data_IF_822210626857
#
_entry.id   IF_822210626857
#
_cell.length_a   1.000
_cell.length_b   1.000
_cell.length_c   1.000
_cell.angle_alpha   90.00
_cell.angle_beta   90.00
_cell.angle_gamma   90.00
#
_symmetry.space_group_name_H-M   'P 1'
#
loop_
_entity.id
_entity.type
_entity.pdbx_description
1 polymer ?
#
# COMPACT_ATOMS: atom_id res chain seq x y z
N UNK A 1 9.56 7.39 -10.28
CA UNK A 1 9.25 8.50 -9.15
C UNK A 1 7.47 8.18 -8.81
N UNK A 2 7.02 7.95 -8.02
CA UNK A 2 6.06 7.83 -7.42
C UNK A 2 5.13 8.73 -6.74
N UNK A 3 4.46 9.15 -6.25
CA UNK A 3 3.27 10.66 -5.85
C UNK A 3 2.06 10.12 -4.93
N UNK A 4 1.76 10.01 -4.16
CA UNK A 4 0.89 10.55 -3.06
C UNK A 4 -0.52 11.30 -3.65
N UNK A 5 0.05 12.45 -4.20
CA UNK A 5 -0.66 13.33 -4.49
C UNK A 5 -2.09 13.41 -5.07
N UNK A 6 -2.21 11.81 -5.77
CA UNK A 6 -4.02 11.29 -6.20
C UNK A 6 -4.31 10.93 -5.48
N UNK A 7 -3.38 10.15 -4.04
CA UNK A 7 -3.97 9.30 -3.17
C UNK A 7 -5.14 9.41 -2.99
N UNK A 8 -6.52 8.44 -2.61
CA UNK A 8 -8.02 8.84 -2.10
C UNK A 8 -7.87 7.26 -1.07
N UNK A 9 -8.40 7.17 -0.14
CA UNK A 9 -8.46 6.44 0.68
C UNK A 9 -8.93 4.90 -0.09
N UNK A 10 -10.09 5.34 -0.86
CA UNK A 10 -10.76 4.11 -1.31
C UNK A 10 -10.22 3.56 -2.20
N UNK A 11 -9.40 3.92 -2.62
CA UNK A 11 -8.38 3.42 -3.31
C UNK A 11 -7.14 1.99 -2.50
N UNK A 12 -7.35 1.89 -1.57
CA UNK A 12 -6.95 0.64 -0.37
C UNK A 12 -7.55 -0.41 -1.11
N UNK A 13 -8.94 -0.15 -1.58
CA UNK A 13 -10.05 -1.47 -2.02
C UNK A 13 -9.30 -2.36 -3.21
N UNK A 14 -8.75 -1.88 -4.17
CA UNK A 14 -7.52 -2.21 -4.92
C UNK A 14 -6.03 -2.72 -4.60
N UNK A 15 -6.24 -2.65 -3.30
CA UNK A 15 -4.81 -2.57 -2.69
C UNK A 15 -3.27 -1.71 -3.15
N UNK A 16 -4.03 -0.50 -3.61
CA UNK A 16 -2.94 0.74 -4.10
C UNK A 16 -2.74 1.64 -2.96
N UNK A 17 -1.93 1.80 -2.24
CA UNK A 17 -1.05 1.83 -1.01
C UNK A 17 -0.62 3.63 -1.52
N UNK A 18 -0.46 4.49 -0.39
CA UNK A 18 0.75 5.50 -0.39
C UNK A 18 1.88 5.01 -0.75
N UNK A 19 2.89 5.58 -1.24
CA UNK A 19 4.41 5.69 -1.10
C UNK A 19 5.01 4.94 0.32
N UNK A 20 4.70 3.91 1.11
CA UNK A 20 4.95 3.73 2.57
C UNK A 20 6.43 3.69 2.73
N UNK A 21 7.57 3.81 1.78
CA UNK A 21 8.77 4.12 2.34
C UNK A 21 9.21 5.73 3.04
N UNK A 22 8.10 6.57 2.37
CA UNK A 22 7.84 7.98 2.80
C UNK A 22 7.14 8.20 3.50
N UNK A 23 6.46 7.14 4.28
CA UNK A 23 5.07 7.43 5.12
C UNK A 23 6.04 7.84 6.44
N UNK A 24 5.26 8.57 6.88
CA UNK A 24 5.78 9.06 8.47
C UNK A 24 4.93 9.58 9.72
N UNK A 25 4.91 9.03 10.27
CA UNK A 25 3.60 9.03 11.31
C UNK A 25 4.09 9.75 13.14
N UNK A 26 3.24 10.07 13.83
CA UNK A 26 3.31 10.31 15.59
C UNK A 26 3.69 9.18 16.06
N UNK A 27 4.88 9.04 17.14
CA UNK A 27 5.06 7.95 17.90
C UNK A 27 3.39 7.45 18.35
N UNK A 28 2.72 8.09 19.20
CA UNK A 28 1.73 7.90 19.63
C UNK A 28 0.57 7.50 18.89
N UNK A 29 0.68 7.18 17.66
CA UNK A 29 0.21 6.33 16.56
C UNK A 29 0.13 5.39 16.56
N UNK A 30 0.94 4.64 16.99
CA UNK A 30 1.77 3.14 17.39
C UNK A 30 1.11 2.78 18.93
N UNK A 31 1.35 3.85 20.17
CA UNK A 31 0.68 3.21 21.45
C UNK A 31 0.02 3.02 20.99
N UNK A 32 -1.72 3.66 20.25
CA UNK A 32 -3.04 4.17 20.35
C UNK A 32 -3.54 3.21 19.39
N UNK A 33 -2.78 2.82 18.43
CA UNK A 33 -3.08 1.93 17.25
C UNK A 33 -2.49 0.87 17.07
N UNK A 34 -1.83 0.46 17.33
CA UNK A 34 -0.49 -1.17 17.28
C UNK A 34 0.51 -0.74 16.30
N UNK A 35 1.47 -1.63 16.46
CA UNK A 35 2.48 -1.46 15.43
C UNK A 35 2.70 -2.70 14.42
N UNK A 36 3.35 -3.06 13.60
CA UNK A 36 3.15 -4.05 12.75
C UNK A 36 3.15 -5.12 13.04
N UNK A 37 2.02 -5.91 12.50
CA UNK A 37 1.45 -6.74 12.31
C UNK A 37 2.34 -8.17 12.01
N UNK A 38 2.66 -9.00 12.84
CA UNK A 38 3.61 -10.35 12.59
C UNK A 38 3.00 -11.72 11.84
N UNK A 39 1.36 -11.00 11.87
CA UNK A 39 0.44 -12.28 10.64
C UNK A 39 1.22 -12.10 9.41
N UNK A 40 1.42 -10.49 8.69
CA UNK A 40 1.88 -10.85 7.56
C UNK A 40 3.17 -11.18 7.00
N UNK A 41 3.44 -11.90 6.16
CA UNK A 41 5.04 -11.85 5.90
C UNK A 41 5.60 -10.77 4.93
N UNK A 42 4.56 -10.32 3.95
CA UNK A 42 5.27 -8.80 3.28
C UNK A 42 4.41 -7.86 3.38
N UNK A 43 3.33 -7.97 3.67
CA UNK A 43 2.34 -6.41 3.74
C UNK A 43 1.98 -5.77 4.98
N UNK A 44 2.81 -6.50 5.88
CA UNK A 44 2.58 -5.68 7.18
C UNK A 44 2.76 -4.35 7.01
N UNK A 45 3.10 -3.39 6.52
CA UNK A 45 3.49 -2.10 6.22
C UNK A 45 2.41 -1.72 5.65
N UNK A 46 1.94 -2.38 4.80
CA UNK A 46 0.27 -2.09 3.65
C UNK A 46 -0.51 -1.85 5.12
N UNK A 47 -1.20 -3.01 5.74
CA UNK A 47 -1.78 -3.30 7.49
C UNK A 47 -1.89 -2.04 7.72
N UNK A 48 -0.69 -1.95 8.03
CA UNK A 48 -0.22 -0.71 9.26
C UNK A 48 -0.77 0.73 9.03
N UNK A 49 -0.29 1.01 7.29
CA UNK A 49 -0.39 2.21 6.60
C UNK A 49 -2.45 2.59 6.26
N UNK A 50 -3.32 1.20 6.23
CA UNK A 50 -4.25 0.73 6.07
C UNK A 50 -5.16 1.08 6.75
N UNK A 51 -4.51 0.51 8.08
CA UNK A 51 -5.56 0.64 9.35
C UNK A 51 -5.55 2.03 9.85
N UNK A 52 -4.04 3.06 10.05
CA UNK A 52 -4.08 4.11 10.22
C UNK A 52 -5.22 5.43 9.33
N UNK A 53 -4.72 4.91 8.19
CA UNK A 53 -5.55 6.15 7.27
C UNK A 53 -7.19 5.53 7.00
N UNK A 54 -7.57 4.70 6.63
CA UNK A 54 -8.95 3.94 6.74
C UNK A 54 -9.78 3.67 7.97
N UNK A 55 -9.36 3.00 8.80
CA UNK A 55 -10.03 2.52 10.21
C UNK A 55 -10.01 3.55 11.00
N UNK A 56 -8.78 4.03 11.82
CA UNK A 56 -8.56 5.68 12.53
C UNK A 56 -8.79 6.66 11.96
N UNK A 57 -8.78 6.76 10.12
CA UNK A 57 -8.66 8.31 9.80
C UNK A 57 -7.78 8.93 10.08
N UNK A 58 -6.73 8.86 10.32
CA UNK A 58 -5.91 9.61 11.04
C UNK A 58 -5.54 10.86 10.12
N UNK A 59 -5.29 12.30 10.30
CA UNK A 59 -5.06 13.56 9.16
C UNK A 59 -3.72 13.16 8.96
N UNK A 60 -3.78 13.01 7.55
CA UNK A 60 -2.41 13.01 6.95
C UNK A 60 -2.51 14.70 5.92
N UNK A 61 -1.20 14.79 5.56
CA UNK A 61 -0.45 15.65 4.66
C UNK A 61 0.47 15.29 3.59
N UNK A 62 -0.16 15.62 2.49
CA UNK A 62 1.10 15.09 0.75
C UNK A 62 2.30 16.39 1.24
N UNK A 63 3.34 15.82 1.17
CA UNK A 63 4.50 16.55 1.08
C UNK A 63 5.14 16.52 -0.33
N UNK A 64 5.06 17.18 -1.31
CA UNK A 64 5.36 17.30 -2.69
C UNK A 64 7.23 17.30 -2.80
N UNK A 65 8.01 16.42 -2.20
CA UNK A 65 9.12 16.38 -1.87
C UNK A 65 9.79 14.55 -2.10
N UNK A 66 10.80 14.01 -3.21
CA UNK A 66 11.26 13.36 -2.53
C UNK A 66 12.08 12.97 -1.65
N UNK A 67 11.76 12.01 -0.95
CA UNK A 67 12.62 12.11 0.28
C UNK A 67 13.28 10.65 0.67
N UNK A 68 12.97 9.85 -0.18
CA UNK A 68 13.29 8.53 -0.26
C UNK A 68 12.94 7.95 -1.74
N UNK A 69 14.39 6.96 -1.70
CA UNK A 69 14.89 6.32 -2.69
C UNK A 69 14.75 4.96 -2.65
N UNK A 70 13.80 3.79 -2.70
CA UNK A 70 14.47 2.73 -2.47
C UNK A 70 14.99 2.12 -3.51
N UNK A 71 15.83 1.07 -3.49
CA UNK A 71 16.37 0.33 -4.47
C UNK A 71 15.55 -0.64 -4.89
N UNK A 72 15.48 -1.92 -6.06
CA UNK A 72 15.33 -2.62 -6.58
C UNK A 72 15.96 -3.87 -5.63
N UNK A 73 15.16 -4.76 -5.31
CA UNK A 73 15.69 -5.97 -4.79
C UNK A 73 15.16 -6.02 -3.69
N UNK A 74 14.47 -7.08 -2.97
CA UNK A 74 13.90 -7.39 -1.96
C UNK A 74 12.61 -9.23 -1.82
N UNK A 75 12.17 -9.21 -0.89
CA UNK A 75 10.98 -9.78 -0.41
C UNK A 75 10.00 -9.74 -1.54
N UNK A 76 9.49 -8.63 -1.44
CA UNK A 76 8.52 -8.23 -2.53
C UNK A 76 8.79 -8.67 -4.51
N UNK A 77 9.65 -8.64 -4.01
CA UNK A 77 10.53 -8.70 -5.66
C UNK A 77 10.90 -9.86 -6.28
N UNK A 78 10.91 -10.79 -5.57
CA UNK A 78 11.36 -12.51 -5.74
C UNK A 78 10.63 -13.28 -6.88
N UNK A 79 9.66 -12.57 -7.38
CA UNK A 79 9.29 -13.21 -8.49
C UNK A 79 7.48 -13.23 -8.40
N UNK A 80 6.79 -14.63 -9.51
CA UNK A 80 5.37 -14.45 -9.34
C UNK A 80 4.89 -15.47 -7.83
N UNK A 81 5.62 -16.03 -7.27
CA UNK A 81 5.25 -16.95 -5.91
C UNK A 81 5.58 -15.53 -4.98
N UNK A 82 6.23 -14.40 -4.74
CA UNK A 82 6.22 -13.10 -4.23
C UNK A 82 4.53 -12.54 -4.68
N UNK A 83 4.13 -12.30 -5.47
CA UNK A 83 2.88 -11.38 -6.31
C UNK A 83 1.55 -12.22 -5.68
N UNK A 84 1.94 -13.77 -5.73
CA UNK A 84 0.73 -14.20 -5.28
C UNK A 84 0.31 -14.38 -3.66
N UNK A 85 1.48 -13.92 -3.20
CA UNK A 85 1.65 -13.49 -1.77
C UNK A 85 1.00 -12.58 -1.13
N UNK A 86 1.42 -11.72 -1.79
CA UNK A 86 1.08 -9.92 -1.64
C UNK A 86 0.05 -10.06 -1.75
N UNK A 87 -0.84 -10.28 -3.01
CA UNK A 87 -2.13 -9.97 -3.27
C UNK A 87 -2.77 -10.68 -2.39
N UNK A 88 -2.59 -11.82 -1.70
CA UNK A 88 -3.53 -12.82 -0.62
C UNK A 88 -2.97 -12.04 0.67
N UNK A 89 -2.07 -11.33 1.42
CA UNK A 89 -2.24 -10.87 2.44
C UNK A 89 -2.61 -9.38 2.34
N UNK A 90 -2.70 -8.57 0.99
CA UNK A 90 -3.59 -7.11 1.09
C UNK A 90 -4.97 -7.85 1.24
N UNK A 91 -5.51 -8.39 0.77
CA UNK A 91 -6.75 -9.68 0.94
C UNK A 91 -7.30 -9.37 2.53
N UNK A 92 -6.00 -10.30 3.05
CA UNK A 92 -6.18 -10.30 4.47
C UNK A 92 -6.28 -9.60 5.46
N UNK A 93 -5.02 -7.99 4.99
CA UNK A 93 -5.54 -7.32 5.70
C UNK A 93 -6.27 -6.06 5.82
N UNK A 94 -7.09 -6.29 4.49
CA UNK A 94 -8.30 -5.44 4.17
C UNK A 94 -9.88 -6.12 4.76
N UNK A 95 -9.60 -7.28 5.06
CA UNK A 95 -10.62 -8.08 6.03
C UNK A 95 -10.54 -7.88 7.24
N UNK A 96 -9.18 -7.99 7.78
CA UNK A 96 -8.74 -7.84 9.15
C UNK A 96 -9.10 -6.30 9.82
N UNK A 97 -9.53 -5.05 8.75
CA UNK A 97 -9.66 -3.84 9.35
C UNK A 97 -11.14 -3.73 8.66
N UNK A 98 -11.57 -4.90 8.07
CA UNK A 98 -13.51 -4.52 8.09
C UNK A 98 -13.21 -3.51 6.63
N UNK A 99 -12.58 -3.73 5.76
CA UNK A 99 -13.05 -3.35 4.47
C UNK A 99 -13.24 -3.97 3.54
N UNK A 100 -14.10 -4.11 2.95
CA UNK A 100 -14.18 -5.06 1.67
C UNK A 100 -13.64 -5.14 0.20
N UNK A 101 -13.04 -5.89 0.02
CA UNK A 101 -12.27 -6.33 -1.50
C UNK A 101 -12.05 -7.92 -1.94
N UNK A 102 -12.11 -7.93 -2.81
CA UNK A 102 -11.40 -9.37 -3.39
C UNK A 102 -10.11 -9.52 -4.51
N UNK A 103 -9.86 -10.76 -4.65
CA UNK A 103 -8.75 -10.69 -5.70
C UNK A 103 -9.05 -10.33 -6.76
N UNK A 104 -9.90 -10.30 -7.64
CA UNK A 104 -10.28 -9.92 -9.04
C UNK A 104 -10.03 -8.33 -8.74
N UNK A 105 -10.31 -7.82 -7.73
CA UNK A 105 -10.90 -6.65 -7.78
C UNK A 105 -9.20 -5.75 -7.23
N UNK A 106 -8.11 -6.84 -6.51
CA UNK A 106 -6.99 -6.44 -6.12
C UNK A 106 -6.21 -6.50 -7.70
N UNK A 107 -6.44 -7.86 -8.21
CA UNK A 107 -5.41 -7.77 -9.74
C UNK A 107 -5.78 -6.84 -10.66
N UNK A 108 -7.07 -5.78 -10.67
CA UNK A 108 -6.90 -4.33 -11.65
C UNK A 108 -6.01 -3.81 -11.12
N UNK A 109 -5.40 -3.79 -9.87
CA UNK A 109 -4.43 -2.30 -9.75
C UNK A 109 -3.19 -3.08 -11.31
N UNK A 110 -2.98 -4.11 -11.67
CA UNK A 110 -1.79 -4.46 -12.42
C UNK A 110 -2.23 -4.02 -13.97
N UNK A 111 -3.08 -3.59 -13.93
CA UNK A 111 -4.11 -3.12 -14.93
C UNK A 111 -3.65 -2.24 -15.14
N UNK A 112 -4.01 -1.13 -14.54
CA UNK A 112 -3.28 0.21 -14.08
C UNK A 112 -2.53 0.38 -14.04
N UNK A 113 -1.76 -0.29 -13.78
CA UNK A 113 0.41 -0.19 -13.52
C UNK A 113 0.74 -0.19 -15.48
N UNK A 114 -0.22 -1.26 -16.04
CA UNK A 114 0.84 -1.51 -17.63
C UNK A 114 0.19 -0.49 -18.35
N UNK A 115 -1.33 -0.07 -18.32
CA UNK A 115 -1.83 1.42 -18.83
C UNK A 115 -1.33 2.40 -18.48
N UNK A 116 -0.54 2.57 -17.11
CA UNK A 116 0.07 3.76 -16.84
C UNK A 116 1.80 3.78 -17.67
N UNK A 117 2.17 2.76 -17.47
CA UNK A 117 3.29 2.63 -18.52
C UNK A 117 3.18 2.69 -19.69
N UNK A 118 2.05 2.08 -20.71
CA UNK A 118 1.94 2.22 -22.30
C UNK A 118 1.76 3.73 -21.99
N UNK A 119 0.72 4.29 -21.49
CA UNK A 119 0.40 5.93 -21.49
C UNK A 119 1.41 7.00 -21.56
N UNK A 120 2.61 6.90 -20.58
CA UNK A 120 3.92 7.51 -20.55
C UNK A 120 4.74 6.57 -21.30
N UNK A 121 5.08 5.79 -22.06
CA UNK A 121 5.70 6.00 -23.36
C UNK A 121 5.12 6.21 -24.68
N UNK A 122 3.80 7.03 -24.39
CA UNK A 122 3.23 8.04 -25.60
C UNK A 122 3.63 9.47 -25.15
N UNK A 123 4.56 9.98 -24.64
CA UNK A 123 4.71 11.23 -24.25
C UNK A 123 6.01 11.50 -24.46
#
# INVERSE_FOLDING_TARGET
>A
YCSARRFRPWMFRFAVMVPHPSFYCRRELFARYGGYSLDYRICSDFELVMRYMWKYRIRTRYLPRCVVVMRMGGMSTAGIKSNIEINREDLQALRANGYWSTLPLIYTKYFFKIWGFVFRSMR
#
